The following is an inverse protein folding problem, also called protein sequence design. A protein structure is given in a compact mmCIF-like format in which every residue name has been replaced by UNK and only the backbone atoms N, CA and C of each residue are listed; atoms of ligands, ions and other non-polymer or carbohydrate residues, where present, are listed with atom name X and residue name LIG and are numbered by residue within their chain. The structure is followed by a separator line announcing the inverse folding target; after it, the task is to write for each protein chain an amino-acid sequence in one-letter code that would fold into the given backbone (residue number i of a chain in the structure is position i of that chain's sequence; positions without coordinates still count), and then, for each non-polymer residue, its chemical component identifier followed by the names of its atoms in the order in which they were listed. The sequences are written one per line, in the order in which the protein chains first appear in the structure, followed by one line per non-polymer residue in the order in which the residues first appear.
data_IF_087565920127
#
_entry.id   IF_087565920127
#
_cell.length_a   1.000
_cell.length_b   1.000
_cell.length_c   1.000
_cell.angle_alpha   90.00
_cell.angle_beta   90.00
_cell.angle_gamma   90.00
#
_symmetry.space_group_name_H-M   'P 1'
#
loop_
_entity.id
_entity.type
_entity.pdbx_description
1 polymer ?
#
# COMPACT_ATOMS: atom_id res chain seq x y z
N UNK A 1 19.39 -7.31 5.13
CA UNK A 1 18.25 -6.45 6.55
C UNK A 1 18.45 -4.87 6.90
N UNK A 2 19.65 -4.37 6.90
CA UNK A 2 19.75 -3.11 7.50
C UNK A 2 18.99 -1.94 6.45
N UNK A 3 19.14 -2.42 5.44
CA UNK A 3 18.80 -1.21 4.24
C UNK A 3 17.01 -1.28 4.16
N UNK A 4 16.35 -2.61 4.40
CA UNK A 4 14.80 -2.86 4.32
C UNK A 4 14.36 -2.15 6.04
N UNK A 5 15.12 -2.03 7.29
CA UNK A 5 14.51 -1.72 8.26
C UNK A 5 14.56 -0.22 7.67
N UNK A 6 15.68 0.50 7.35
CA UNK A 6 15.63 1.99 7.23
C UNK A 6 14.23 2.28 5.67
N UNK A 7 13.98 1.76 5.22
CA UNK A 7 13.23 1.59 4.22
C UNK A 7 11.73 1.90 4.67
N UNK A 8 11.61 0.71 5.28
CA UNK A 8 10.27 0.25 6.51
C UNK A 8 10.04 1.81 7.02
N UNK A 9 11.01 1.88 8.28
CA UNK A 9 11.11 3.40 9.08
C UNK A 9 10.94 4.38 8.76
N UNK A 10 11.23 4.62 7.74
CA UNK A 10 11.27 6.11 6.32
C UNK A 10 9.69 5.39 6.17
N UNK A 11 9.12 4.32 5.39
CA UNK A 11 8.01 4.65 4.92
C UNK A 11 6.67 5.04 5.44
N UNK A 12 7.12 4.30 7.01
CA UNK A 12 5.82 4.78 8.10
C UNK A 12 5.48 6.33 8.46
N UNK A 13 6.99 6.90 8.32
CA UNK A 13 6.37 8.55 8.42
C UNK A 13 6.24 9.15 7.48
N UNK A 14 6.75 8.92 5.91
CA UNK A 14 6.79 9.49 5.05
C UNK A 14 5.69 9.13 3.71
N UNK A 15 5.22 8.69 3.72
CA UNK A 15 4.64 7.46 3.00
C UNK A 15 3.21 7.78 3.36
N UNK A 16 3.16 7.00 4.86
CA UNK A 16 1.68 6.40 5.40
C UNK A 16 1.58 7.82 6.23
N UNK A 17 2.33 8.86 6.65
CA UNK A 17 2.22 9.65 7.26
C UNK A 17 1.51 9.46 8.97
N UNK A 18 2.32 8.52 9.73
CA UNK A 18 2.08 8.06 11.12
C UNK A 18 3.30 8.22 11.73
N UNK A 19 3.10 8.66 13.04
CA UNK A 19 3.62 8.82 14.15
C UNK A 19 4.23 7.99 15.24
N UNK A 20 4.79 7.83 15.82
CA UNK A 20 4.72 6.69 16.67
C UNK A 20 3.72 7.22 17.70
N UNK A 21 3.40 6.01 18.25
CA UNK A 21 2.12 6.41 19.16
C UNK A 21 0.65 5.84 18.55
N UNK A 22 0.46 6.40 17.12
CA UNK A 22 -0.51 5.96 16.33
C UNK A 22 -0.78 4.98 15.98
N UNK A 23 -1.90 4.10 15.89
CA UNK A 23 -2.34 2.78 15.44
C UNK A 23 -2.26 2.93 14.06
N UNK A 24 -1.25 1.63 13.91
CA UNK A 24 -1.89 1.22 12.00
C UNK A 24 -2.40 -0.27 11.94
N UNK A 25 -2.93 0.27 10.93
CA UNK A 25 -3.69 -1.40 10.24
C UNK A 25 -3.38 -1.64 8.95
N UNK A 26 -2.60 -2.82 9.02
CA UNK A 26 -2.70 -3.56 7.44
C UNK A 26 -3.55 -4.79 7.90
N UNK A 27 -4.48 -4.53 7.30
CA UNK A 27 -5.50 -5.82 7.05
C UNK A 27 -5.38 -6.71 6.01
N UNK A 28 -4.58 -7.47 6.25
CA UNK A 28 -3.96 -8.18 5.26
C UNK A 28 -3.34 -9.95 5.81
N UNK A 29 -2.63 -10.79 5.27
CA UNK A 29 -2.70 -11.87 5.85
C UNK A 29 -1.42 -11.53 6.20
N UNK A 30 -0.95 -12.15 7.05
CA UNK A 30 0.55 -12.20 7.70
C UNK A 30 1.84 -13.24 7.01
N UNK A 31 0.68 -14.01 6.37
CA UNK A 31 1.83 -14.99 5.84
C UNK A 31 2.93 -14.42 4.24
N UNK A 32 1.93 -13.62 3.94
CA UNK A 32 2.71 -12.55 2.48
C UNK A 32 3.39 -11.91 3.36
N UNK A 33 4.46 -11.21 1.71
CA UNK A 33 5.74 -10.24 2.67
C UNK A 33 5.01 -8.93 3.00
N UNK A 34 3.78 -8.54 2.53
CA UNK A 34 2.67 -7.11 3.14
C UNK A 34 3.06 -7.80 5.19
N UNK A 35 2.70 -8.92 5.42
CA UNK A 35 2.75 -9.39 7.02
C UNK A 35 3.35 -8.77 7.54
N UNK A 36 4.83 -9.30 6.65
CA UNK A 36 6.07 -9.30 7.44
C UNK A 36 6.89 -7.62 7.63
N UNK A 37 6.52 -6.68 6.36
CA UNK A 37 6.71 -5.16 6.09
C UNK A 37 6.12 -4.88 7.08
N UNK A 38 4.33 -4.91 6.78
CA UNK A 38 3.55 -3.62 7.08
C UNK A 38 2.73 -4.25 8.52
N UNK A 39 2.92 -5.39 8.79
CA UNK A 39 1.80 -5.70 10.07
C UNK A 39 2.41 -5.79 11.37
N UNK A 40 4.07 -6.61 10.58
CA UNK A 40 5.09 -7.16 12.14
C UNK A 40 6.25 -5.71 11.67
N UNK A 41 7.02 -5.40 10.87
CA UNK A 41 8.10 -4.43 11.25
C UNK A 41 7.99 -3.32 11.19
N UNK A 42 7.64 -2.95 10.06
CA UNK A 42 7.16 -1.79 9.88
C UNK A 42 7.03 -0.47 11.40
N UNK A 43 5.28 -1.05 11.44
CA UNK A 43 4.79 -0.23 12.62
C UNK A 43 5.52 -0.52 13.77
N UNK A 44 6.05 -1.76 14.32
CA UNK A 44 7.20 -1.31 15.21
C UNK A 44 8.40 -1.03 15.68
N UNK A 45 8.65 -0.68 14.32
CA UNK A 45 10.12 -0.14 14.25
C UNK A 45 10.03 1.47 14.13
N UNK A 46 8.34 1.96 13.67
CA UNK A 46 8.45 3.39 13.71
C UNK A 46 7.67 3.61 15.22
N UNK A 47 7.71 2.61 16.23
CA UNK A 47 6.80 2.78 17.65
C UNK A 47 5.01 2.69 17.55
N UNK A 48 4.32 1.92 16.37
CA UNK A 48 3.44 2.39 16.37
C UNK A 48 2.89 0.78 16.96
N UNK A 49 1.40 1.29 17.29
CA UNK A 49 0.42 -0.49 17.60
C UNK A 49 0.13 -0.67 16.28
N UNK A 50 0.29 -1.92 16.10
CA UNK A 50 -0.54 -2.83 15.03
C UNK A 50 -0.98 -3.94 15.34
N UNK A 51 -2.02 -3.76 14.60
CA UNK A 51 -3.16 -4.73 14.81
C UNK A 51 -2.96 -6.33 13.83
N UNK A 52 -3.57 -7.26 14.63
CA UNK A 52 -3.34 -8.48 14.32
C UNK A 52 -4.96 -9.16 13.66
N UNK A 53 -5.51 -8.95 12.70
CA UNK A 53 -6.67 -9.47 12.52
C UNK A 53 -7.01 -10.87 12.04
N UNK A 54 -7.98 -11.75 12.93
CA UNK A 54 -8.53 -12.70 12.25
C UNK A 54 -9.65 -12.79 12.21
N UNK A 55 -9.75 -12.11 10.83
CA UNK A 55 -11.36 -12.10 9.99
C UNK A 55 -11.19 -11.24 8.73
N UNK A 56 -12.42 -11.21 8.23
CA UNK A 56 -13.10 -11.36 7.01
C UNK A 56 -13.33 -9.72 6.68
N UNK A 57 -13.09 -9.08 5.55
CA UNK A 57 -14.06 -7.82 5.14
C UNK A 57 -15.52 -7.46 5.37
N UNK A 58 -16.10 -9.04 5.11
CA UNK A 58 -17.43 -9.25 5.11
C UNK A 58 -17.51 -10.58 6.02
N UNK A 59 -18.76 -10.99 6.40
CA UNK A 59 -19.31 -12.23 6.86
C UNK A 59 -18.63 -12.60 8.30
N UNK A 60 -17.65 -11.05 9.07
CA UNK A 60 -17.54 -11.51 10.38
C UNK A 60 -17.49 -10.53 11.45
N UNK A 61 -19.16 -10.07 11.77
CA UNK A 61 -20.34 -11.34 11.66
C UNK A 61 -20.86 -9.72 10.23
N UNK A 62 -20.28 -8.99 9.48
CA UNK A 62 -20.83 -8.10 8.66
C UNK A 62 -19.89 -7.55 8.04
N UNK A 63 -20.51 -6.28 6.46
CA UNK A 63 -19.48 -5.46 6.02
C UNK A 63 -19.22 -4.03 7.08
N UNK A 64 -19.95 -4.38 8.03
CA UNK A 64 -19.40 -2.89 8.89
C UNK A 64 -17.98 -3.25 10.11
N UNK A 65 -17.47 -4.49 9.65
CA UNK A 65 -16.31 -5.08 10.67
C UNK A 65 -14.78 -4.41 10.53
N UNK A 66 -14.78 -3.78 9.20
CA UNK A 66 -13.92 -2.78 9.69
C UNK A 66 -13.58 -1.48 10.45
N UNK A 67 -14.80 -1.03 9.56
CA UNK A 67 -15.53 0.20 10.64
C UNK A 67 -15.03 0.45 12.05
N UNK A 68 -16.08 -0.86 12.61
CA UNK A 68 -15.56 -1.36 13.97
C UNK A 68 -14.25 -1.44 14.65
N UNK A 69 -13.41 -1.98 13.65
CA UNK A 69 -11.85 -2.13 14.28
C UNK A 69 -11.23 -0.79 14.17
N UNK A 70 -11.39 -0.18 12.88
CA UNK A 70 -10.91 1.19 12.39
C UNK A 70 -11.66 2.34 14.11
N UNK A 71 -12.96 2.07 14.98
CA UNK A 71 -13.54 3.06 15.60
C UNK A 71 -12.85 2.30 16.51
N UNK A 72 -12.98 1.28 17.19
CA UNK A 72 -12.82 0.89 18.60
C UNK A 72 -10.92 0.64 19.39
N UNK A 73 -10.25 0.36 17.94
CA UNK A 73 -8.71 0.75 17.92
C UNK A 73 -8.30 2.03 18.25
N UNK A 74 -9.07 3.54 17.21
CA UNK A 74 -8.26 4.40 16.98
C UNK A 74 -7.64 4.48 15.77
N UNK A 75 -7.87 3.30 14.95
CA UNK A 75 -6.90 3.10 13.50
C UNK A 75 -6.63 4.85 12.76
N UNK A 76 -5.22 4.92 13.17
CA UNK A 76 -5.09 6.02 12.30
C UNK A 76 -4.74 6.30 10.45
N UNK A 77 -4.78 4.97 10.53
CA UNK A 77 -4.18 4.80 9.20
C UNK A 77 -4.37 3.36 8.46
N UNK A 78 -5.08 2.92 7.52
CA UNK A 78 -5.41 1.41 7.04
C UNK A 78 -4.81 0.99 5.64
N UNK A 79 -4.17 -0.26 5.54
CA UNK A 79 -4.03 -0.09 4.59
C UNK A 79 -4.26 -2.07 4.17
N UNK A 80 -4.88 -1.93 3.07
CA UNK A 80 -5.73 -3.44 2.93
C UNK A 80 -5.85 -3.19 1.02
N UNK A 81 -6.26 -4.47 0.64
CA UNK A 81 -6.60 -4.87 -0.65
C UNK A 81 -7.70 -4.06 -1.59
N UNK A 82 -7.75 -4.16 -2.40
CA UNK A 82 -8.82 -3.14 -3.40
C UNK A 82 -10.46 -4.31 -3.16
N UNK A 83 -9.59 -5.12 -3.55
CA UNK A 83 -10.69 -6.82 -3.19
C UNK A 83 -11.45 -6.45 -2.24
N UNK A 84 -10.81 -6.18 -1.20
CA UNK A 84 -11.72 -6.18 0.41
C UNK A 84 -12.62 -5.08 0.28
N UNK A 85 -12.88 -3.79 -0.57
CA UNK A 85 -13.86 -2.98 -0.66
C UNK A 85 -14.59 -3.07 -1.58
N UNK A 86 -14.12 -3.39 -2.53
CA UNK A 86 -15.09 -4.12 -3.60
C UNK A 86 -16.32 -5.23 -2.90
N UNK A 87 -15.55 -5.85 -2.01
CA UNK A 87 -16.68 -6.91 -1.32
C UNK A 87 -17.22 -6.01 -0.56
N UNK A 88 -16.60 -5.21 0.79
CA UNK A 88 -17.74 -4.04 1.55
C UNK A 88 -18.80 -3.41 0.19
N UNK A 89 -18.51 -2.89 -0.64
CA UNK A 89 -19.45 -1.86 -1.48
C UNK A 89 -20.34 -3.18 -1.96
N UNK A 90 -19.75 -4.41 -2.29
CA UNK A 90 -21.40 -5.25 -2.80
C UNK A 90 -21.96 -5.61 -1.70
N UNK A 91 -21.56 -6.30 -0.80
CA UNK A 91 -22.69 -6.00 0.61
C UNK A 91 -23.07 -4.94 1.50
N UNK A 92 -22.91 -3.70 1.18
CA UNK A 92 -23.34 -2.61 1.69
C UNK A 92 -22.68 -1.36 0.60
N UNK A 93 -23.75 -1.13 -0.57
CA UNK A 93 -23.23 -0.27 -1.67
C UNK A 93 -23.46 0.92 -0.82
N UNK A 94 -24.36 1.34 0.13
CA UNK A 94 -24.74 2.87 0.56
C UNK A 94 -23.96 2.78 1.60
N UNK A 95 -23.12 2.15 2.12
CA UNK A 95 -22.21 2.07 3.37
C UNK A 95 -22.93 2.50 4.57
N UNK A 96 -24.00 2.04 4.90
CA UNK A 96 -25.16 2.26 6.02
C UNK A 96 -24.51 2.19 7.60
N UNK A 97 -23.60 0.52 7.43
CA UNK A 97 -23.25 0.02 8.38
C UNK A 97 -22.12 0.91 8.80
N UNK A 98 -21.21 1.49 7.98
CA UNK A 98 -20.10 2.70 8.18
C UNK A 98 -20.65 3.60 9.13
N UNK A 99 -22.14 4.81 9.17
CA UNK A 99 -22.67 5.17 9.77
C UNK A 99 -22.40 4.91 11.41
N UNK A 100 -22.27 4.16 11.16
CA UNK A 100 -22.70 3.47 12.81
C UNK A 100 -21.59 3.88 13.72
N UNK A 101 -20.58 3.92 12.79
CA UNK A 101 -19.21 3.95 13.35
C UNK A 101 -18.48 5.35 13.58
N UNK A 102 -17.87 5.91 14.73
CA UNK A 102 -17.04 7.39 14.47
C UNK A 102 -15.36 6.87 14.92
N UNK A 103 -15.04 7.28 13.91
CA UNK A 103 -13.58 6.77 13.45
C UNK A 103 -12.90 7.99 13.03
N UNK A 104 -12.50 9.02 14.25
CA UNK A 104 -12.33 10.10 14.67
C UNK A 104 -11.03 10.70 14.34
N UNK A 105 -9.95 9.44 14.45
CA UNK A 105 -8.68 9.75 14.24
C UNK A 105 -8.09 9.02 12.78
N UNK A 106 -9.05 8.63 11.91
CA UNK A 106 -9.09 7.84 11.24
C UNK A 106 -8.64 8.64 9.45
N UNK A 107 -7.51 9.38 9.17
CA UNK A 107 -7.21 10.38 8.12
C UNK A 107 -6.65 9.53 6.94
N UNK A 108 -6.12 8.38 6.64
CA UNK A 108 -5.88 7.84 5.26
C UNK A 108 -5.94 6.29 5.33
N UNK A 109 -6.78 5.92 3.85
CA UNK A 109 -6.50 4.69 3.10
C UNK A 109 -5.46 4.13 2.21
N UNK A 110 -4.76 3.39 2.08
CA UNK A 110 -3.95 2.81 1.67
C UNK A 110 -4.27 1.84 1.01
N UNK A 111 -4.52 1.29 -0.54
CA UNK A 111 -4.82 0.47 -1.14
C UNK A 111 -3.55 -0.05 -2.15
N UNK A 112 -3.56 -1.50 -2.51
CA UNK A 112 -2.04 -2.34 -2.86
C UNK A 112 -2.67 -4.14 -3.30
N UNK A 113 -1.58 -4.44 -4.02
CA UNK A 113 -1.75 -5.89 -4.68
C UNK A 113 -2.63 -5.71 -6.26
N UNK A 114 -3.25 -5.40 -5.92
CA UNK A 114 -4.20 -4.88 -7.90
C UNK A 114 -4.00 -3.10 -7.89
N UNK A 115 -4.30 -2.95 -9.01
CA UNK A 115 -4.87 -1.70 -9.31
C UNK A 115 -6.58 -1.30 -9.29
N UNK A 116 -6.60 -0.38 -8.32
CA UNK A 116 -8.04 -0.07 -7.71
C UNK A 116 -8.75 0.90 -8.77
N UNK A 117 -9.71 0.45 -9.74
CA UNK A 117 -10.72 0.44 -10.08
C UNK A 117 -11.57 2.05 -9.42
N UNK A 118 -11.50 2.78 -10.22
CA UNK A 118 -12.36 4.35 -10.15
C UNK A 118 -13.36 4.11 -9.24
N UNK A 119 -14.39 3.43 -9.92
CA UNK A 119 -15.68 2.77 -8.93
C UNK A 119 -15.37 3.13 -7.51
N UNK A 120 -14.73 1.56 -7.31
CA UNK A 120 -14.26 1.71 -5.93
C UNK A 120 -13.50 2.45 -5.08
N UNK A 121 -12.42 3.09 -5.94
CA UNK A 121 -11.87 4.56 -5.33
C UNK A 121 -12.68 5.88 -4.53
N UNK A 122 -13.50 6.21 -5.32
CA UNK A 122 -14.90 7.00 -5.43
C UNK A 122 -15.74 6.14 -4.09
N UNK A 123 -16.01 5.56 -4.28
CA UNK A 123 -16.96 5.10 -2.97
C UNK A 123 -16.92 5.09 -2.11
N UNK A 124 -15.17 4.67 -1.57
CA UNK A 124 -14.17 4.99 -1.09
C UNK A 124 -14.08 6.24 0.23
N UNK A 125 -13.66 6.48 -1.17
CA UNK A 125 -13.62 8.51 -0.44
C UNK A 125 -14.86 9.31 -0.51
N UNK A 126 -15.87 8.87 -1.27
CA UNK A 126 -17.67 9.34 -0.75
C UNK A 126 -17.86 8.86 0.72
N UNK A 127 -17.81 7.71 1.06
CA UNK A 127 -17.91 7.07 1.89
C UNK A 127 -17.10 7.61 3.56
N UNK A 128 -15.91 7.41 3.16
CA UNK A 128 -14.71 7.95 4.48
C UNK A 128 -14.60 8.88 4.86
N UNK A 129 -14.65 9.83 3.75
CA UNK A 129 -14.19 11.30 3.59
C UNK A 129 -12.87 11.49 4.02
N UNK A 130 -11.98 10.67 3.24
CA UNK A 130 -10.68 10.46 4.13
C UNK A 130 -9.67 10.30 2.81
N UNK A 131 -8.49 10.79 1.94
CA UNK A 131 -7.71 10.79 1.07
C UNK A 131 -7.65 9.06 0.87
N UNK A 132 -7.82 8.55 -0.52
CA UNK A 132 -7.64 6.91 -0.68
C UNK A 132 -7.09 6.52 -1.83
N UNK A 133 -5.56 6.17 -0.91
CA UNK A 133 -4.54 6.43 -1.93
C UNK A 133 -4.18 4.63 -2.25
N UNK A 134 -4.33 4.48 -3.99
CA UNK A 134 -3.31 3.37 -4.40
C UNK A 134 -1.81 3.36 -4.57
N UNK A 135 -1.74 2.48 -4.01
CA UNK A 135 0.37 2.63 -4.12
C UNK A 135 0.88 1.10 -4.55
N UNK A 136 2.20 1.07 -5.14
CA UNK A 136 2.28 -0.28 -6.21
C UNK A 136 3.57 -0.65 -5.42
N UNK A 137 3.99 -1.75 -5.29
CA UNK A 137 5.20 -2.44 -4.41
C UNK A 137 5.18 -4.18 -5.17
N UNK A 138 6.07 -4.47 -5.03
CA UNK A 138 5.99 -6.01 -5.04
C UNK A 138 6.74 -6.27 -4.10
N UNK A 139 6.46 -8.23 -3.79
CA UNK A 139 7.23 -8.80 -2.72
C UNK A 139 9.05 -9.01 -2.65
N UNK A 140 9.38 -8.71 -4.17
CA UNK A 140 10.92 -8.41 -4.39
C UNK A 140 11.33 -6.96 -3.95
N UNK A 141 10.71 -5.76 -3.27
CA UNK A 141 11.02 -4.93 -2.98
C UNK A 141 11.23 -4.73 -1.52
N UNK A 142 9.79 -5.64 -1.07
CA UNK A 142 9.61 -5.29 0.33
C UNK A 142 9.09 -4.09 0.57
N UNK A 143 8.60 -2.66 0.09
CA UNK A 143 8.06 -1.57 0.40
C UNK A 143 7.87 -0.43 -1.10
N UNK A 144 7.03 -0.15 -1.17
CA UNK A 144 6.16 0.88 -2.29
C UNK A 144 7.41 0.91 -2.63
N UNK A 145 7.19 0.95 -4.29
CA UNK A 145 7.89 1.71 -5.54
C UNK A 145 6.91 3.07 -5.75
N UNK A 146 6.03 3.33 -6.08
CA UNK A 146 5.31 4.52 -6.35
C UNK A 146 4.35 4.03 -5.40
N UNK A 147 3.95 6.01 -4.54
CA UNK A 147 2.81 5.99 -4.10
C UNK A 147 2.44 7.77 -3.53
N UNK A 148 1.08 7.79 -3.22
CA UNK A 148 1.49 9.44 -3.14
C UNK A 148 1.90 9.74 -1.69
N UNK A 149 3.08 10.22 -0.96
CA UNK A 149 3.92 10.49 -0.36
C UNK A 149 3.12 11.15 0.93
N UNK A 150 2.22 10.91 1.26
CA UNK A 150 1.19 11.61 2.38
C UNK A 150 1.95 12.62 3.70
N UNK A 151 2.85 11.83 4.39
CA UNK A 151 3.96 12.54 4.97
C UNK A 151 4.83 13.63 4.44
N UNK A 152 4.53 13.55 3.00
CA UNK A 152 5.92 14.60 2.33
C UNK A 152 4.53 15.95 1.75
N UNK A 153 3.68 15.39 0.86
CA UNK A 153 3.11 16.43 0.19
C UNK A 153 1.84 15.50 -0.33
N UNK A 154 0.33 15.82 -0.05
CA UNK A 154 -0.13 15.45 -0.55
C UNK A 154 -0.70 16.02 -2.45
N UNK A 155 -0.29 14.70 -3.02
CA UNK A 155 -0.38 15.23 -4.48
C UNK A 155 -1.96 14.50 -4.69
N UNK A 156 -2.21 15.60 -6.16
CA UNK A 156 -3.56 14.85 -6.63
C UNK A 156 -3.65 13.42 -7.10
N UNK A 157 -4.84 13.13 -6.49
CA UNK A 157 -5.42 11.55 -6.03
C UNK A 157 -6.11 11.33 -7.75
N UNK A 158 -5.06 9.94 -8.54
CA UNK A 158 -5.23 9.89 -9.58
C UNK A 158 -5.95 8.20 -9.59
N UNK A 159 -7.19 7.93 -9.73
CA UNK A 159 -7.87 6.90 -9.58
C UNK A 159 -6.93 5.90 -10.75
N UNK A 160 -6.59 4.40 -10.26
CA UNK A 160 -5.67 3.65 -10.78
C UNK A 160 -4.34 3.95 -10.73
N UNK A 161 -3.46 4.73 -10.32
CA UNK A 161 -2.36 5.50 -10.54
C UNK A 161 -1.63 5.69 -8.92
N UNK A 162 -0.59 5.12 -9.03
CA UNK A 162 0.72 4.69 -7.80
C UNK A 162 1.18 6.64 -7.33
N UNK A 163 0.92 7.37 -8.49
CA UNK A 163 0.71 9.07 -8.35
C UNK A 163 2.27 9.23 -9.15
N UNK A 164 3.15 8.95 -8.33
CA UNK A 164 4.61 9.12 -8.49
C UNK A 164 5.68 8.14 -8.02
N UNK A 165 6.82 7.70 -8.68
CA UNK A 165 7.76 7.18 -7.67
C UNK A 165 8.40 7.50 -6.65
N UNK A 166 8.17 6.65 -5.73
CA UNK A 166 8.90 6.68 -3.97
C UNK A 166 10.53 7.34 -4.31
N UNK A 167 10.75 8.08 -3.41
CA UNK A 167 12.38 8.73 -3.51
C UNK A 167 13.29 7.48 -2.68
N UNK A 168 14.22 7.13 -3.78
CA UNK A 168 14.61 6.31 -3.75
C UNK A 168 14.92 5.23 -5.09
N UNK A 169 13.82 5.64 -6.13
CA UNK A 169 13.97 5.03 -7.04
C UNK A 169 13.74 5.37 -8.52
N UNK A 170 14.19 5.35 -9.26
CA UNK A 170 14.01 5.97 -10.56
C UNK A 170 13.56 4.95 -11.58
N UNK A 171 11.78 4.99 -11.57
CA UNK A 171 11.39 4.39 -12.45
C UNK A 171 11.06 5.16 -13.80
N UNK A 172 11.07 4.18 -14.37
CA UNK A 172 11.07 4.68 -16.22
C UNK A 172 9.87 3.99 -16.77
N UNK A 173 9.25 4.24 -18.42
CA UNK A 173 8.30 3.71 -18.61
C UNK A 173 9.47 3.83 -20.47
N UNK A 174 9.64 1.78 -20.56
CA UNK A 174 10.25 1.87 -21.81
C UNK A 174 9.70 1.20 -22.73
N UNK A 175 10.09 1.55 -24.11
CA UNK A 175 9.58 0.32 -25.09
C UNK A 175 10.22 -1.17 -25.07
N UNK A 176 9.58 -1.90 -24.77
CA UNK A 176 9.85 -3.19 -24.54
C UNK A 176 10.71 -4.06 -25.72
N UNK A 177 10.21 -3.03 -26.87
CA UNK A 177 11.65 -4.10 -27.97
C UNK A 177 12.54 -2.94 -28.02
N UNK A 178 12.75 -1.81 -27.95
CA UNK A 178 13.99 -0.65 -28.09
C UNK A 178 14.64 -0.36 -27.28
N UNK A 179 14.14 -0.44 -26.02
CA UNK A 179 14.82 -0.03 -24.78
C UNK A 179 14.77 1.59 -24.70
N UNK A 180 13.82 2.21 -25.23
CA UNK A 180 14.11 3.49 -25.66
C UNK A 180 12.95 3.77 -24.34
N UNK A 181 13.05 5.11 -24.15
CA UNK A 181 12.06 5.76 -22.80
C UNK A 181 10.61 6.14 -24.07
N UNK A 182 9.84 6.12 -23.55
CA UNK A 182 8.57 6.09 -24.09
C UNK A 182 8.20 7.70 -23.76
N UNK A 183 7.22 8.42 -24.70
CA UNK A 183 6.83 9.39 -24.82
C UNK A 183 5.17 9.72 -23.51
N UNK A 184 5.23 10.69 -23.13
CA UNK A 184 4.30 10.99 -22.07
C UNK A 184 2.63 10.05 -22.66
N UNK A 185 2.03 9.88 -22.08
CA UNK A 185 0.72 9.22 -22.89
C UNK A 185 0.76 7.97 -23.39
N UNK A 186 1.99 7.47 -23.89
CA UNK A 186 2.10 6.36 -24.71
C UNK A 186 2.44 4.86 -23.40
N UNK A 187 2.12 3.62 -24.35
CA UNK A 187 2.31 2.65 -23.85
C UNK A 187 3.85 1.94 -23.57
N UNK A 188 4.24 1.29 -22.45
CA UNK A 188 5.65 0.91 -22.20
C UNK A 188 5.78 -0.23 -21.12
N UNK A 189 6.86 -0.96 -20.80
CA UNK A 189 7.28 -1.51 -19.74
C UNK A 189 7.65 -0.47 -18.73
N UNK A 190 6.84 -1.12 -17.31
CA UNK A 190 7.35 0.27 -16.55
C UNK A 190 9.10 -0.82 -15.94
N UNK A 191 9.97 0.00 -15.55
CA UNK A 191 11.47 -0.32 -15.37
C UNK A 191 11.88 0.42 -13.85
N UNK A 192 12.62 -0.53 -13.59
CA UNK A 192 13.24 0.74 -12.26
C UNK A 192 14.93 0.64 -12.45
N UNK A 193 15.62 1.76 -12.86
CA UNK A 193 16.68 1.80 -13.22
C UNK A 193 17.44 1.30 -12.09
N UNK A 194 18.21 1.10 -12.71
CA UNK A 194 19.81 0.35 -11.67
C UNK A 194 20.32 1.47 -10.92
N UNK A 195 21.15 1.61 -9.87
CA UNK A 195 20.88 0.61 -8.85
C UNK A 195 19.96 0.65 -8.23
N UNK A 196 19.22 -0.51 -7.98
CA UNK A 196 17.91 -0.32 -6.59
C UNK A 196 18.27 0.22 -5.25
N UNK A 197 16.92 0.46 -4.97
CA UNK A 197 17.45 0.90 -3.85
C UNK A 197 18.25 -0.40 -2.47
N UNK A 198 18.95 0.02 -1.49
CA UNK A 198 19.76 -0.80 -0.84
C UNK A 198 18.32 -1.93 0.14
N UNK A 199 17.33 -1.19 0.41
CA UNK A 199 16.26 -1.83 0.46
C UNK A 199 15.52 -3.44 0.26
N UNK A 200 15.77 -3.21 -1.25
CA UNK A 200 15.41 -4.75 -2.42
C UNK A 200 16.22 -5.40 -1.97
N UNK A 201 15.84 -6.76 -2.90
CA UNK A 201 16.25 -8.19 -2.51
C UNK A 201 17.81 -7.76 -3.18
N UNK A 202 19.12 -8.46 -2.70
CA UNK A 202 19.92 -8.39 -3.24
C UNK A 202 20.53 -9.27 -4.59
N UNK A 203 19.72 -10.20 -4.35
CA UNK A 203 19.60 -11.91 -5.12
C UNK A 203 18.32 -13.03 -4.48
N UNK A 204 18.33 -14.18 -5.07
CA UNK A 204 17.17 -15.02 -4.85
C UNK A 204 18.67 -15.89 -3.87
N UNK A 205 17.68 -16.67 -3.22
CA UNK A 205 18.86 -17.61 -2.12
C UNK A 205 19.36 -18.61 -3.33
N UNK A 206 20.40 -19.03 -3.01
CA UNK A 206 21.16 -20.48 -3.65
C UNK A 206 20.72 -20.41 -5.30
N UNK A 207 19.89 -19.32 -6.22
CA UNK A 207 19.46 -19.30 -6.93
C UNK A 207 20.72 -17.56 -8.04
N UNK A 208 21.55 -17.52 -7.54
CA UNK A 208 22.15 -16.17 -8.59
C UNK A 208 21.86 -15.99 -10.20
N UNK A 209 21.52 -16.84 -10.57
CA UNK A 209 21.69 -17.08 -12.32
C UNK A 209 20.07 -16.82 -12.29
N UNK A 210 19.48 -17.57 -11.82
CA UNK A 210 18.11 -17.01 -11.98
C UNK A 210 17.32 -15.68 -11.44
N UNK A 211 18.21 -15.08 -10.65
CA UNK A 211 18.08 -13.57 -10.29
C UNK A 211 18.31 -13.05 -11.60
N UNK A 212 19.37 -13.32 -12.28
CA UNK A 212 19.64 -12.30 -13.42
C UNK A 212 18.96 -12.51 -14.43
N UNK A 213 18.46 -13.76 -14.99
CA UNK A 213 17.59 -13.66 -15.89
C UNK A 213 16.16 -12.94 -15.63
N UNK A 214 15.43 -13.21 -14.34
CA UNK A 214 14.63 -13.01 -14.10
C UNK A 214 14.01 -11.59 -14.07
N UNK A 215 15.60 -10.78 -13.22
CA UNK A 215 15.36 -9.28 -12.92
C UNK A 215 16.13 -8.52 -13.49
N UNK A 216 17.17 -8.94 -14.25
CA UNK A 216 18.58 -7.95 -14.98
C UNK A 216 18.74 -8.54 -16.23
N UNK A 217 18.13 -8.96 -16.97
CA UNK A 217 17.59 -9.03 -18.81
C UNK A 217 16.40 -9.30 -18.89
#
# INVERSE_FOLDING_TARGET
NGGHMVALKWSMKNIYNVNPGDVYWAASDVGWVVGHSYIVYAPLLNGNTTIVFEGKPVGTPDAGQFWRVIAEHNVSVMFTAPTAFRAIKKEDPKAELLQQYRMEKFHTLFLAGERTDPDTLHWAEDNLKVPVIDHWWQTETGWPIGANCMGIEQLPIKPGSPTRAVPGYDVRTLDPETGEEVGRGELGAICIKLPMPPSCFPTLWNAPERYKEAYME
#
